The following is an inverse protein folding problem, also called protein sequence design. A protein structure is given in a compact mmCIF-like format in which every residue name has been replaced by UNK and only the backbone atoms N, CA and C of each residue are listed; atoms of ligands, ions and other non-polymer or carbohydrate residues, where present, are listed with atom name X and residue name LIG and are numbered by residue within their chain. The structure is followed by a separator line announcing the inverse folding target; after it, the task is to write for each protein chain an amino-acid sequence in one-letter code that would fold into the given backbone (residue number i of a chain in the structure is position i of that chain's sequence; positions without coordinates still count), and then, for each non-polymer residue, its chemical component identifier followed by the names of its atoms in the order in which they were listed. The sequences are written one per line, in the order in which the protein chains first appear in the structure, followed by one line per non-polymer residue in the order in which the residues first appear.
data_IF_494713891330
#
_entry.id   IF_494713891330
#
_cell.length_a   1.000
_cell.length_b   1.000
_cell.length_c   1.000
_cell.angle_alpha   90.00
_cell.angle_beta   90.00
_cell.angle_gamma   90.00
#
_symmetry.space_group_name_H-M   'P 1'
#
loop_
_entity.id
_entity.type
_entity.pdbx_description
1 polymer ?
#
# COMPACT_ATOMS: atom_id res chain seq x y z
N UNK A 1 0.11 1.68 -37.44
CA UNK A 1 0.63 0.38 -37.75
C UNK A 1 1.98 0.87 -38.44
N UNK A 2 2.56 -0.64 -38.40
CA UNK A 2 4.01 0.05 -38.82
C UNK A 2 3.95 -1.63 -39.62
N UNK A 3 4.04 -1.86 -41.29
CA UNK A 3 3.46 -2.47 -42.06
C UNK A 3 4.91 -3.07 -42.81
N UNK A 4 6.08 -2.89 -42.37
CA UNK A 4 7.48 -3.21 -43.08
C UNK A 4 8.17 -2.91 -41.35
N UNK A 5 9.32 -3.79 -41.31
CA UNK A 5 10.43 -4.11 -40.42
C UNK A 5 11.47 -2.55 -41.17
N UNK A 6 11.75 -2.07 -40.08
CA UNK A 6 12.69 -0.73 -40.60
C UNK A 6 14.17 -0.83 -40.81
N UNK A 7 14.39 -2.45 -40.35
CA UNK A 7 15.34 -2.81 -40.50
C UNK A 7 15.83 -3.97 -41.48
N UNK A 8 14.90 -5.10 -41.94
CA UNK A 8 15.19 -5.27 -43.15
C UNK A 8 14.40 -5.49 -44.08
N UNK A 9 13.05 -4.35 -43.94
CA UNK A 9 12.47 -4.14 -45.04
C UNK A 9 11.13 -5.38 -45.31
N UNK A 10 11.42 -6.37 -44.64
CA UNK A 10 10.21 -7.44 -44.78
C UNK A 10 9.05 -7.05 -44.04
N UNK A 11 7.95 -7.45 -44.85
CA UNK A 11 6.54 -7.55 -44.48
C UNK A 11 6.28 -7.99 -42.91
N UNK A 12 5.40 -7.18 -42.32
CA UNK A 12 5.54 -7.66 -40.89
C UNK A 12 3.84 -7.52 -40.53
N UNK A 13 3.39 -8.71 -39.66
CA UNK A 13 1.92 -8.52 -39.01
C UNK A 13 1.65 -8.03 -37.77
N UNK A 14 0.92 -7.81 -37.10
CA UNK A 14 0.41 -7.74 -35.87
C UNK A 14 0.50 -9.22 -35.16
N UNK A 15 1.30 -9.46 -34.21
CA UNK A 15 0.88 -10.64 -33.45
C UNK A 15 -0.22 -10.50 -32.96
N UNK A 16 -0.76 -11.76 -32.57
CA UNK A 16 -1.81 -12.24 -32.04
C UNK A 16 -2.17 -12.51 -30.75
N UNK A 17 -1.10 -12.45 -30.04
CA UNK A 17 -1.04 -12.27 -28.30
C UNK A 17 -0.64 -10.92 -27.73
N UNK A 18 -1.62 -11.18 -26.62
CA UNK A 18 -1.10 -10.04 -25.76
C UNK A 18 -0.45 -10.04 -24.71
N UNK A 19 0.46 -9.11 -24.20
CA UNK A 19 1.54 -8.81 -23.36
C UNK A 19 0.89 -9.35 -21.96
N UNK A 20 1.90 -9.94 -21.38
CA UNK A 20 1.03 -10.53 -19.83
C UNK A 20 0.95 -9.39 -19.19
N UNK A 21 -0.55 -9.31 -18.18
CA UNK A 21 -0.30 -8.48 -17.04
C UNK A 21 0.68 -7.60 -16.54
N UNK A 22 1.58 -8.45 -16.20
CA UNK A 22 2.95 -8.11 -15.27
C UNK A 22 3.68 -7.36 -16.63
N UNK A 23 3.86 -7.08 -17.34
CA UNK A 23 3.80 -6.23 -18.29
C UNK A 23 4.13 -4.80 -17.88
N UNK A 24 2.36 -4.17 -17.90
CA UNK A 24 2.36 -3.12 -17.90
C UNK A 24 2.34 -2.95 -16.33
N UNK A 25 2.16 -3.97 -15.31
CA UNK A 25 2.32 -3.63 -13.34
C UNK A 25 3.91 -3.49 -13.33
N UNK A 26 4.92 -3.40 -14.69
CA UNK A 26 5.98 -3.73 -14.09
C UNK A 26 6.74 -1.82 -14.69
N UNK A 27 6.16 -1.32 -15.45
CA UNK A 27 6.02 0.17 -15.53
C UNK A 27 5.02 0.95 -14.67
N UNK A 28 4.39 0.75 -14.39
CA UNK A 28 3.52 1.30 -13.34
C UNK A 28 4.47 2.63 -11.82
N UNK A 29 5.67 2.53 -12.09
CA UNK A 29 6.74 3.57 -11.14
C UNK A 29 6.74 4.46 -12.00
N UNK A 30 6.69 4.78 -12.80
CA UNK A 30 7.15 5.56 -13.96
C UNK A 30 5.91 5.99 -15.06
N UNK A 31 5.40 5.06 -15.75
CA UNK A 31 4.50 4.99 -16.81
C UNK A 31 2.98 5.80 -16.64
N UNK A 32 3.06 5.70 -15.43
CA UNK A 32 1.87 6.48 -14.28
C UNK A 32 2.10 7.75 -13.85
N UNK A 33 3.69 8.46 -14.36
CA UNK A 33 3.59 9.97 -14.00
C UNK A 33 4.29 10.94 -14.89
N UNK A 34 3.61 10.26 -16.77
CA UNK A 34 3.55 10.83 -17.82
C UNK A 34 4.90 10.73 -18.49
N UNK A 35 5.73 9.70 -17.85
CA UNK A 35 7.05 9.00 -19.06
C UNK A 35 7.12 8.71 -20.11
N UNK A 36 5.72 8.10 -20.56
CA UNK A 36 5.58 7.88 -22.26
C UNK A 36 5.11 9.21 -23.26
N UNK A 37 5.21 10.13 -22.42
CA UNK A 37 4.79 11.22 -23.03
C UNK A 37 6.11 12.40 -22.92
N UNK A 38 6.57 12.61 -21.72
CA UNK A 38 7.59 13.44 -21.27
C UNK A 38 8.92 13.11 -21.26
N UNK A 39 8.72 12.02 -21.10
CA UNK A 39 10.26 10.95 -20.51
C UNK A 39 10.70 11.40 -19.04
N UNK A 40 11.45 11.77 -18.52
CA UNK A 40 12.07 11.82 -17.41
C UNK A 40 12.09 13.57 -17.09
N UNK A 41 11.36 14.13 -17.85
CA UNK A 41 11.59 15.47 -18.07
C UNK A 41 9.79 15.60 -17.28
N UNK A 42 9.16 15.01 -17.63
CA UNK A 42 7.48 15.18 -16.78
C UNK A 42 7.63 15.61 -15.56
N UNK A 43 6.89 16.90 -15.13
CA UNK A 43 6.62 17.18 -13.67
C UNK A 43 6.47 16.26 -12.38
N UNK A 44 5.60 15.36 -12.73
CA UNK A 44 5.56 13.83 -11.96
C UNK A 44 6.67 13.42 -11.66
N UNK A 45 7.38 12.85 -12.77
CA UNK A 45 8.35 12.24 -12.53
C UNK A 45 9.60 13.46 -11.59
N UNK A 46 9.83 14.53 -11.73
CA UNK A 46 10.99 14.85 -11.57
C UNK A 46 10.34 15.16 -9.76
N UNK A 47 9.14 15.51 -9.60
CA UNK A 47 8.35 15.63 -8.08
C UNK A 47 8.71 14.12 -7.10
N UNK A 48 8.03 13.07 -7.99
CA UNK A 48 7.98 11.73 -7.33
C UNK A 48 8.42 10.51 -7.51
N UNK A 49 9.54 10.88 -8.46
CA UNK A 49 10.51 9.62 -8.99
C UNK A 49 12.02 9.82 -8.48
N UNK A 50 12.47 9.19 -8.18
CA UNK A 50 12.29 7.13 -7.19
C UNK A 50 11.04 7.78 -5.91
N UNK A 51 10.19 6.76 -5.96
CA UNK A 51 9.02 7.21 -4.54
C UNK A 51 9.88 6.47 -3.44
N UNK A 52 9.72 7.10 -2.43
CA UNK A 52 10.53 6.83 -0.99
C UNK A 52 10.23 5.27 -0.64
N UNK A 53 9.13 4.97 -0.45
CA UNK A 53 8.02 3.76 -0.15
C UNK A 53 7.61 3.23 -0.85
N UNK A 54 7.78 1.89 -1.05
CA UNK A 54 6.81 0.92 -1.99
C UNK A 54 6.33 -0.32 -0.83
N UNK A 55 5.46 -0.43 -0.54
CA UNK A 55 4.56 -1.37 0.26
C UNK A 55 4.19 -2.55 -0.35
N UNK A 56 4.67 -4.04 -0.32
CA UNK A 56 4.06 -5.18 -1.06
C UNK A 56 4.11 -6.43 -0.10
N UNK A 57 3.70 -7.35 -0.80
CA UNK A 57 3.61 -8.87 -0.05
C UNK A 57 4.98 -9.40 -0.70
N UNK A 58 5.26 -10.08 -0.36
CA UNK A 58 6.67 -11.24 -0.19
C UNK A 58 6.46 -11.90 -1.21
N UNK A 59 5.18 -12.65 -2.10
CA UNK A 59 4.73 -13.47 -3.10
C UNK A 59 5.03 -12.99 -4.07
N UNK A 60 4.79 -11.58 -4.30
CA UNK A 60 5.41 -11.17 -5.89
C UNK A 60 6.41 -10.05 -5.65
N UNK A 61 7.05 -10.22 -4.83
CA UNK A 61 8.50 -9.69 -5.11
C UNK A 61 9.51 -9.89 -6.37
N UNK A 62 9.26 -11.01 -6.88
CA UNK A 62 10.05 -11.20 -7.99
C UNK A 62 9.22 -11.27 -9.03
N UNK A 63 7.62 -11.27 -9.25
CA UNK A 63 6.92 -11.04 -10.16
C UNK A 63 6.53 -9.96 -10.08
N UNK A 64 6.59 -9.02 -9.62
CA UNK A 64 6.04 -7.43 -9.18
C UNK A 64 7.57 -6.33 -9.08
N UNK A 65 8.07 -6.51 -7.96
CA UNK A 65 9.08 -5.85 -7.59
C UNK A 65 10.18 -5.71 -8.22
N UNK A 66 10.89 -6.93 -8.67
CA UNK A 66 12.04 -7.08 -9.44
C UNK A 66 11.73 -6.68 -10.65
N UNK A 67 10.61 -6.86 -11.62
CA UNK A 67 9.85 -6.34 -12.77
C UNK A 67 10.14 -4.93 -12.45
N UNK A 68 9.74 -4.40 -12.11
CA UNK A 68 9.89 -2.89 -11.51
C UNK A 68 10.99 -2.03 -11.43
N UNK A 69 12.19 -2.96 -11.02
CA UNK A 69 13.77 -2.38 -10.67
C UNK A 69 13.82 -2.69 -12.26
N UNK A 70 14.01 -3.58 -12.88
CA UNK A 70 14.49 -4.13 -14.26
C UNK A 70 13.84 -3.19 -15.24
N UNK A 71 12.70 -2.97 -15.24
CA UNK A 71 11.99 -1.95 -16.21
C UNK A 71 12.33 -0.48 -15.94
N UNK A 72 12.89 -0.01 -14.81
CA UNK A 72 13.12 1.47 -14.54
C UNK A 72 14.49 1.22 -14.68
N UNK A 73 15.44 0.31 -14.44
CA UNK A 73 16.38 0.72 -14.60
C UNK A 73 16.73 0.64 -16.28
N UNK A 74 16.11 -0.09 -17.09
CA UNK A 74 16.18 -0.01 -18.44
C UNK A 74 15.80 0.84 -18.88
N UNK A 75 14.59 2.13 -18.91
CA UNK A 75 13.57 3.04 -19.45
C UNK A 75 14.54 4.48 -18.78
N UNK A 76 14.62 4.57 -17.63
CA UNK A 76 14.78 5.95 -16.48
C UNK A 76 15.72 5.89 -16.30
N UNK A 77 17.28 4.67 -16.57
CA UNK A 77 18.37 4.37 -15.89
C UNK A 77 18.28 4.80 -14.51
N UNK A 78 17.46 4.36 -13.47
CA UNK A 78 17.18 4.93 -12.35
C UNK A 78 16.82 3.94 -10.91
N UNK A 79 16.83 3.45 -10.15
CA UNK A 79 16.08 2.65 -9.38
C UNK A 79 15.02 3.36 -8.92
N UNK A 80 13.65 2.80 -8.91
CA UNK A 80 12.42 2.88 -8.73
C UNK A 80 11.94 3.69 -7.24
N UNK A 81 12.73 2.91 -6.13
CA UNK A 81 12.45 3.07 -5.22
C UNK A 81 13.52 2.95 -4.16
N UNK A 82 13.26 3.91 -3.11
CA UNK A 82 14.58 3.81 -1.79
C UNK A 82 14.44 2.89 -1.35
N UNK A 83 13.17 2.62 -0.51
CA UNK A 83 12.99 1.17 0.38
C UNK A 83 11.64 0.59 -0.26
N UNK A 84 11.51 -0.94 0.10
CA UNK A 84 10.64 -1.89 0.21
C UNK A 84 10.03 -2.42 0.91
N UNK A 85 8.93 -2.26 1.83
CA UNK A 85 8.36 -2.75 3.04
C UNK A 85 7.94 -3.79 2.44
N UNK A 86 7.95 -4.92 3.47
CA UNK A 86 7.46 -6.40 3.12
C UNK A 86 6.28 -6.68 4.19
N UNK A 87 5.03 -6.07 4.10
CA UNK A 87 4.52 -6.60 5.30
C UNK A 87 3.87 -8.04 5.00
N UNK A 88 3.32 -8.40 6.42
CA UNK A 88 2.87 -9.49 6.63
C UNK A 88 1.07 -10.13 5.94
N UNK A 89 1.35 -11.22 5.93
CA UNK A 89 -0.05 -11.88 4.78
C UNK A 89 -0.89 -12.29 6.07
N UNK A 90 -1.87 -11.81 5.66
CA UNK A 90 -3.32 -11.91 6.74
C UNK A 90 -4.19 -13.08 5.96
N UNK A 91 -3.44 -14.45 7.24
CA UNK A 91 -4.21 -15.61 6.53
C UNK A 91 -5.37 -15.82 7.16
N UNK A 92 -6.54 -17.02 6.66
CA UNK A 92 -7.79 -17.08 7.45
C UNK A 92 -7.15 -17.53 9.12
N UNK A 93 -8.70 -17.76 9.89
CA UNK A 93 -8.10 -18.24 11.40
C UNK A 93 -7.98 -19.58 11.34
N UNK A 94 -8.26 -20.89 10.54
CA UNK A 94 -7.28 -21.73 10.34
C UNK A 94 -5.70 -21.54 9.96
N UNK A 95 -5.18 -20.36 9.94
CA UNK A 95 -4.17 -20.12 9.26
C UNK A 95 -3.57 -20.91 8.14
N UNK A 96 -4.73 -20.34 6.83
CA UNK A 96 -4.21 -20.82 5.28
C UNK A 96 -4.53 -19.67 5.22
N UNK A 97 -4.18 -19.22 3.87
CA UNK A 97 -4.13 -18.53 2.68
C UNK A 97 -5.80 -18.28 2.62
N UNK A 98 -6.34 -16.50 2.48
CA UNK A 98 -7.18 -16.94 2.20
C UNK A 98 -7.10 -17.20 0.39
N UNK A 99 -8.48 -16.63 -0.27
CA UNK A 99 -8.51 -16.97 -1.38
C UNK A 99 -10.42 -17.20 -1.12
N UNK A 100 -10.58 -16.85 -2.62
CA UNK A 100 -12.03 -16.97 -3.33
C UNK A 100 -12.80 -17.92 -3.52
N UNK A 101 -11.82 -18.94 -4.27
CA UNK A 101 -12.11 -20.21 -4.26
C UNK A 101 -12.37 -21.28 -3.09
N UNK A 102 -11.54 -20.41 -2.09
CA UNK A 102 -12.03 -21.63 -0.79
C UNK A 102 -13.21 -21.37 0.11
N UNK A 103 -13.68 -19.76 -0.60
CA UNK A 103 -15.08 -18.86 0.50
C UNK A 103 -14.26 -19.23 1.60
N UNK A 104 -13.14 -18.33 2.08
CA UNK A 104 -12.17 -18.31 3.56
C UNK A 104 -12.29 -16.70 3.44
N UNK A 105 -11.98 -16.10 2.80
CA UNK A 105 -11.85 -14.63 2.60
C UNK A 105 -12.74 -13.71 3.82
N UNK A 106 -12.24 -13.00 4.43
CA UNK A 106 -13.27 -11.85 4.75
C UNK A 106 -13.42 -10.94 3.65
N UNK A 107 -14.68 -10.19 4.07
CA UNK A 107 -14.87 -8.78 3.18
C UNK A 107 -14.47 -7.83 3.98
N UNK A 108 -13.73 -6.60 4.06
CA UNK A 108 -13.56 -6.12 4.83
C UNK A 108 -14.23 -4.92 4.68
N UNK A 109 -15.01 -4.51 3.99
CA UNK A 109 -16.44 -3.66 3.99
C UNK A 109 -17.44 -3.87 5.21
N UNK A 110 -17.72 -5.15 5.15
CA UNK A 110 -18.34 -5.87 6.10
C UNK A 110 -17.67 -5.07 7.65
N UNK A 111 -16.44 -5.70 8.01
CA UNK A 111 -15.79 -5.40 8.84
C UNK A 111 -15.72 -4.28 9.64
N UNK A 112 -15.63 -3.38 8.69
CA UNK A 112 -16.30 -1.51 8.71
C UNK A 112 -17.15 -1.40 8.84
N UNK A 113 -18.13 -2.04 8.54
CA UNK A 113 -19.69 -1.89 9.02
C UNK A 113 -20.04 -2.43 10.40
N UNK A 114 -19.62 -3.36 10.67
CA UNK A 114 -19.29 -4.05 12.03
C UNK A 114 -19.22 -3.72 13.35
N UNK A 115 -17.38 -3.13 12.98
CA UNK A 115 -16.65 -2.87 14.01
C UNK A 115 -15.96 -1.56 13.51
N UNK A 116 -16.42 -0.27 12.61
CA UNK A 116 -15.98 0.78 12.29
C UNK A 116 -14.85 0.53 11.55
N UNK A 117 -14.59 1.72 10.85
CA UNK A 117 -13.01 1.97 10.03
C UNK A 117 -11.60 1.99 11.02
N UNK A 118 -11.68 2.83 12.25
CA UNK A 118 -10.83 2.65 13.11
C UNK A 118 -10.43 1.22 13.52
N UNK A 119 -11.85 0.92 14.64
CA UNK A 119 -11.72 -0.68 14.94
C UNK A 119 -10.95 -1.94 14.03
N UNK A 120 -11.32 -1.53 12.67
CA UNK A 120 -10.59 -3.00 11.92
C UNK A 120 -9.39 -2.29 11.94
N UNK A 121 -8.91 -1.04 11.41
CA UNK A 121 -7.35 -1.03 10.87
C UNK A 121 -6.29 -0.63 11.97
N UNK A 122 -7.05 -0.18 13.47
CA UNK A 122 -6.23 -0.83 14.73
C UNK A 122 -6.03 -2.00 15.04
N UNK A 123 -7.16 -2.89 14.98
CA UNK A 123 -7.19 -3.84 15.23
C UNK A 123 -6.23 -4.93 14.48
N UNK A 124 -5.89 -4.98 12.98
CA UNK A 124 -5.31 -5.36 12.11
C UNK A 124 -4.00 -4.81 12.42
N UNK A 125 -3.55 -3.81 13.22
CA UNK A 125 -2.34 -3.53 13.42
C UNK A 125 -1.49 -3.69 14.28
N UNK A 126 -1.92 -4.01 15.56
CA UNK A 126 -2.17 -4.61 16.75
C UNK A 126 -1.43 -6.31 16.68
N UNK A 127 -2.20 -6.66 15.75
CA UNK A 127 -1.42 -8.18 15.08
C UNK A 127 -0.28 -8.01 14.64
N UNK A 128 0.06 -6.88 14.17
CA UNK A 128 1.23 -6.81 13.38
C UNK A 128 2.28 -7.41 14.70
N UNK A 129 3.14 -8.27 14.61
CA UNK A 129 4.44 -8.98 15.44
C UNK A 129 5.45 -8.71 14.18
N UNK A 130 5.86 -7.80 13.55
CA UNK A 130 7.57 -7.71 12.49
C UNK A 130 6.95 -8.65 11.22
N UNK A 131 7.87 -9.21 10.32
CA UNK A 131 7.37 -9.90 9.21
C UNK A 131 6.71 -11.31 9.19
N UNK A 132 6.26 -11.59 10.35
CA UNK A 132 5.81 -12.86 10.19
C UNK A 132 3.95 -12.32 9.87
N UNK A 133 3.69 -13.61 8.64
CA UNK A 133 2.29 -14.24 8.48
C UNK A 133 1.19 -13.48 9.65
N UNK A 134 -0.15 -12.96 9.82
CA UNK A 134 -0.87 -13.25 10.76
C UNK A 134 -2.40 -13.93 10.54
N UNK A 135 -2.58 -14.42 11.43
CA UNK A 135 -3.85 -15.36 11.50
C UNK A 135 -4.75 -14.36 11.81
N UNK A 136 -6.06 -13.81 10.98
CA UNK A 136 -6.87 -13.18 11.31
C UNK A 136 -7.95 -13.19 12.32
N UNK A 137 -8.06 -12.55 13.50
CA UNK A 137 -8.68 -12.81 14.73
C UNK A 137 -10.07 -11.05 14.85
N UNK A 138 -10.97 -12.05 14.62
CA UNK A 138 -12.28 -10.93 14.48
C UNK A 138 -12.36 -10.23 16.11
N UNK A 139 -12.05 -10.86 16.96
CA UNK A 139 -12.37 -10.61 18.45
C UNK A 139 -11.06 -9.44 18.58
N UNK A 140 -10.13 -9.35 18.11
CA UNK A 140 -9.17 -8.45 18.40
C UNK A 140 -9.61 -6.99 17.41
N UNK A 141 -10.60 -7.26 16.67
CA UNK A 141 -11.60 -5.86 15.84
C UNK A 141 -12.44 -5.38 16.79
N UNK A 142 -13.07 -6.06 17.90
CA UNK A 142 -13.34 -5.56 18.80
C UNK A 142 -13.46 -4.93 19.95
N UNK A 143 -12.14 -5.58 20.41
CA UNK A 143 -11.29 -4.76 21.35
C UNK A 143 -11.01 -3.67 20.98
N UNK A 144 -10.56 -3.34 19.74
CA UNK A 144 -9.95 -2.02 19.10
C UNK A 144 -11.04 -1.37 18.82
N UNK A 145 -11.83 -1.58 18.50
CA UNK A 145 -13.09 -0.56 18.39
C UNK A 145 -13.53 0.03 19.91
N UNK A 146 -13.70 -0.95 21.27
CA UNK A 146 -14.19 -0.34 22.57
C UNK A 146 -12.91 0.52 22.91
N UNK A 147 -11.15 0.75 22.44
CA UNK A 147 -10.63 0.74 22.69
C UNK A 147 -10.73 2.30 21.80
N UNK A 148 -11.10 2.43 20.63
CA UNK A 148 -10.78 3.45 19.72
C UNK A 148 -12.20 4.36 20.22
N UNK A 149 -12.94 3.78 20.80
CA UNK A 149 -14.44 4.54 21.25
C UNK A 149 -14.05 5.59 23.33
N UNK A 150 -12.62 4.55 23.52
CA UNK A 150 -12.67 5.05 25.09
C UNK A 150 -11.57 6.17 24.70
N UNK A 151 -10.84 6.02 23.94
CA UNK A 151 -10.05 7.17 23.21
C UNK A 151 -10.57 8.61 22.99
N UNK A 152 -11.64 8.28 21.90
CA UNK A 152 -12.87 9.13 21.73
C UNK A 152 -13.78 9.98 22.66
N UNK A 153 -13.97 9.13 23.68
CA UNK A 153 -14.96 9.52 24.80
C UNK A 153 -14.09 10.28 26.19
N UNK A 154 -12.70 9.72 26.16
CA UNK A 154 -11.56 10.73 27.10
C UNK A 154 -11.57 11.87 26.77
N UNK A 155 -11.35 12.02 25.13
CA UNK A 155 -11.25 13.07 24.38
C UNK A 155 -12.37 14.33 24.10
N UNK A 156 -13.57 13.62 24.30
CA UNK A 156 -14.62 14.33 24.16
C UNK A 156 -14.91 14.94 25.36
N UNK A 157 -14.20 14.44 26.56
CA UNK A 157 -14.83 14.93 28.00
C UNK A 157 -13.46 15.76 28.12
N UNK A 158 -12.38 15.83 27.66
CA UNK A 158 -11.13 16.67 27.89
C UNK A 158 -12.29 17.93 27.53
N UNK A 159 -12.58 17.92 25.73
CA UNK A 159 -13.05 19.28 24.94
C UNK A 159 -13.72 19.84 25.76
N UNK A 160 -14.99 19.28 26.35
CA UNK A 160 -16.02 19.48 27.52
C UNK A 160 -15.71 20.23 28.18
N UNK A 161 -14.45 20.24 29.06
CA UNK A 161 -13.72 21.19 30.07
C UNK A 161 -12.96 21.80 29.67
N UNK A 162 -12.57 21.99 28.30
CA UNK A 162 -11.40 23.10 28.56
C UNK A 162 -11.97 24.65 28.02
N UNK A 163 -13.32 24.85 28.28
CA UNK A 163 -13.97 26.42 28.40
C UNK A 163 -13.79 26.95 29.48
N UNK A 164 -13.14 28.52 29.03
CA UNK A 164 -12.41 29.31 29.77
C UNK A 164 -10.88 28.83 30.03
N UNK A 165 -10.28 27.35 29.93
CA UNK A 165 -8.83 27.01 29.80
C UNK A 165 -7.58 27.95 29.06
N UNK A 166 -7.19 28.85 29.03
CA UNK A 166 -5.92 29.55 28.75
C UNK A 166 -4.66 28.06 28.81
N UNK A 167 -4.76 28.11 27.55
CA UNK A 167 -3.00 27.17 27.20
C UNK A 167 -2.15 28.23 27.34
N UNK A 168 -1.75 28.82 28.66
CA UNK A 168 -0.49 29.49 28.81
C UNK A 168 1.16 28.74 28.54
N UNK A 169 2.08 29.27 27.95
CA UNK A 169 3.33 28.87 27.45
C UNK A 169 3.65 27.34 28.36
N UNK A 170 3.37 25.98 27.82
CA UNK A 170 4.06 25.08 28.79
C UNK A 170 5.28 25.25 29.46
N UNK A 171 5.27 25.05 31.08
CA UNK A 171 6.55 25.52 31.53
C UNK A 171 7.48 24.29 31.35
N UNK A 172 8.82 24.75 30.82
CA UNK A 172 9.83 24.03 30.31
C UNK A 172 10.28 22.93 31.70
N UNK A 173 10.02 23.09 32.42
CA UNK A 173 10.13 22.80 33.64
C UNK A 173 9.14 21.56 34.32
N UNK A 174 8.09 21.09 33.86
CA UNK A 174 7.32 20.22 34.31
C UNK A 174 7.32 19.11 33.56
N UNK A 175 8.01 17.66 33.69
CA UNK A 175 8.30 16.72 33.06
C UNK A 175 6.68 16.28 32.53
N UNK A 176 6.40 15.80 31.40
CA UNK A 176 5.28 15.32 31.13
C UNK A 176 5.65 13.96 31.70
N UNK A 177 4.63 13.74 32.88
CA UNK A 177 4.23 12.30 33.76
C UNK A 177 3.87 11.54 32.57
#
# INVERSE_FOLDING_TARGET
DVEVCPVCGAPVRQDEDVLDTWFSSQLWPFATMGWTEEGMEAPEIKACYPTQVLSTARDIMGLWVARMVMSSMYCCKQIPFEHVIIHPTVLAKDGKPMSKSRGNGVDPIKLMVDYGADGMRFGLLMQVTGAQDLKFDEDKLLSSRNFANKIRNAARFVIMNLDGYDQGDPDPRTPAD
#
